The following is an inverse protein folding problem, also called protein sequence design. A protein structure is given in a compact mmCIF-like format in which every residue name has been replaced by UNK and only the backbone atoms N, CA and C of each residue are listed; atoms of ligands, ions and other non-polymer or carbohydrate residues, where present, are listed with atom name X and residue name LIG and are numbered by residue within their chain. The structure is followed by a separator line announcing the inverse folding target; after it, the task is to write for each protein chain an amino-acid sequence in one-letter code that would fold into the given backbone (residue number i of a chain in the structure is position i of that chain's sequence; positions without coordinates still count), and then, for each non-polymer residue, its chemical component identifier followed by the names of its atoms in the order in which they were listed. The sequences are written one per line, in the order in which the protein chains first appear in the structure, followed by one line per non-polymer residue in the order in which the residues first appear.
data_IF_163977844437
#
_entry.id   IF_163977844437
#
_cell.length_a   1.000
_cell.length_b   1.000
_cell.length_c   1.000
_cell.angle_alpha   90.00
_cell.angle_beta   90.00
_cell.angle_gamma   90.00
#
_symmetry.space_group_name_H-M   'P 1'
#
loop_
_entity.id
_entity.type
_entity.pdbx_description
1 polymer ?
#
# COMPACT_ATOMS: atom_id res chain seq x y z
N UNK A 1 -11.97 10.13 8.81
CA UNK A 1 -10.54 9.91 8.22
C UNK A 1 -10.03 10.99 7.45
N UNK A 2 -10.52 12.12 6.73
CA UNK A 2 -9.85 13.17 6.17
C UNK A 2 -9.37 13.90 7.17
N UNK A 3 -9.56 13.92 8.47
CA UNK A 3 -8.92 15.08 9.42
C UNK A 3 -7.82 14.21 10.17
N UNK A 4 -7.40 12.93 9.93
CA UNK A 4 -6.49 12.08 10.15
C UNK A 4 -5.29 12.28 9.52
N UNK A 5 -4.10 13.01 10.17
CA UNK A 5 -2.83 13.10 9.37
C UNK A 5 -2.05 11.32 8.41
N UNK A 6 -3.04 10.69 9.27
CA UNK A 6 -2.94 9.31 8.86
C UNK A 6 -3.43 8.72 7.54
N UNK A 7 -4.59 9.93 7.08
CA UNK A 7 -5.66 9.79 5.70
C UNK A 7 -4.84 9.39 5.00
N UNK A 8 -3.68 10.03 4.33
CA UNK A 8 -2.77 10.12 3.03
C UNK A 8 -2.19 8.57 3.05
N UNK A 9 -1.52 8.38 4.24
CA UNK A 9 -1.00 7.10 4.32
C UNK A 9 -1.91 5.79 3.93
N UNK A 10 -2.85 6.11 4.67
CA UNK A 10 -4.24 4.77 3.73
C UNK A 10 -4.41 5.01 2.34
N UNK A 11 -4.50 6.13 1.97
CA UNK A 11 -4.89 6.04 0.60
C UNK A 11 -4.02 6.14 0.15
N UNK A 12 -2.86 6.30 -0.20
CA UNK A 12 -1.80 5.90 -0.91
C UNK A 12 -1.39 4.08 -0.61
N UNK A 13 -1.78 3.47 0.39
CA UNK A 13 -1.64 2.35 0.67
C UNK A 13 -2.80 1.15 0.04
N UNK A 14 -3.54 1.83 0.02
CA UNK A 14 -4.93 1.07 -1.13
C UNK A 14 -4.45 1.17 -1.97
N UNK A 15 -4.27 2.52 -2.60
CA UNK A 15 -4.01 2.56 -4.41
C UNK A 15 -2.12 2.09 -4.82
N UNK A 16 -1.52 1.64 -4.12
CA UNK A 16 -0.05 0.82 -4.56
C UNK A 16 0.18 -0.27 -4.12
N UNK A 17 -0.58 -0.76 -3.27
CA UNK A 17 -0.62 -2.48 -2.45
C UNK A 17 0.43 -2.19 -2.09
N UNK A 18 1.12 -1.24 -1.01
CA UNK A 18 2.34 -1.64 -0.35
C UNK A 18 2.56 -2.21 0.58
N UNK A 19 3.31 -2.96 1.13
CA UNK A 19 3.66 -3.41 2.65
C UNK A 19 2.99 -1.96 3.63
N UNK A 20 2.93 -2.44 4.93
CA UNK A 20 2.67 -1.60 6.13
C UNK A 20 4.49 -0.90 6.22
N UNK A 21 5.51 -1.93 6.13
CA UNK A 21 6.63 -1.67 6.57
C UNK A 21 6.95 -1.07 6.12
N UNK A 22 6.85 -1.00 4.00
CA UNK A 22 7.04 -0.30 2.93
C UNK A 22 6.68 1.48 3.54
N UNK A 23 5.38 1.25 3.85
CA UNK A 23 4.96 2.20 3.47
C UNK A 23 5.45 3.50 4.60
N UNK A 24 5.76 2.85 5.94
CA UNK A 24 6.53 3.46 7.05
C UNK A 24 7.98 4.03 6.64
N UNK A 25 8.95 3.29 5.79
CA UNK A 25 9.85 3.59 5.22
C UNK A 25 9.80 4.55 3.70
N UNK A 26 8.72 4.82 3.91
CA UNK A 26 9.19 5.65 2.73
C UNK A 26 9.48 7.09 2.94
N UNK A 27 10.33 7.56 1.86
CA UNK A 27 11.00 8.76 1.90
C UNK A 27 10.61 9.71 0.79
N UNK A 28 11.02 11.22 1.23
CA UNK A 28 10.59 12.17 0.19
C UNK A 28 11.26 11.94 -1.19
N UNK A 29 12.23 11.33 -0.85
CA UNK A 29 13.15 10.96 -2.07
C UNK A 29 13.29 9.67 -2.62
N UNK A 30 12.33 9.10 -2.59
CA UNK A 30 11.73 7.86 -3.22
C UNK A 30 10.79 7.78 -4.36
N UNK A 31 10.13 9.21 -4.37
CA UNK A 31 8.97 10.03 -5.37
C UNK A 31 10.35 10.12 -6.38
N UNK A 32 10.67 9.89 -7.42
CA UNK A 32 10.86 10.30 -8.61
C UNK A 32 9.59 10.62 -9.78
N UNK A 33 9.59 11.99 -9.53
CA UNK A 33 8.69 12.55 -10.22
C UNK A 33 8.92 12.96 -11.92
N UNK A 34 10.30 12.57 -12.24
CA UNK A 34 10.81 12.78 -13.75
C UNK A 34 10.31 11.21 -14.64
N UNK A 35 10.22 9.87 -13.81
CA UNK A 35 10.07 8.75 -14.33
C UNK A 35 9.19 8.20 -13.73
N UNK A 36 8.22 8.81 -13.11
CA UNK A 36 6.89 8.95 -12.45
C UNK A 36 6.55 7.39 -11.87
N UNK A 37 7.52 7.24 -10.58
CA UNK A 37 7.78 6.11 -10.02
C UNK A 37 7.65 6.45 -9.00
N UNK A 38 7.47 5.48 -7.73
CA UNK A 38 7.70 5.30 -6.31
C UNK A 38 8.83 4.44 -6.71
N UNK A 39 10.22 4.48 -5.80
CA UNK A 39 11.27 3.40 -5.65
C UNK A 39 11.34 3.15 -4.38
N UNK A 40 10.42 1.63 -4.26
CA UNK A 40 10.45 0.76 -2.81
C UNK A 40 11.97 -0.12 -2.57
N UNK A 41 12.34 0.63 -1.65
CA UNK A 41 13.81 0.66 -1.72
C UNK A 41 13.81 -0.14 -0.02
N UNK A 42 12.94 0.26 0.60
CA UNK A 42 13.05 -0.52 2.04
C UNK A 42 12.26 -0.56 2.81
N UNK A 43 12.08 -1.61 4.09
CA UNK A 43 11.21 -1.49 4.78
C UNK A 43 11.43 -1.09 6.53
N UNK A 44 10.57 -0.74 6.69
CA UNK A 44 10.88 -0.65 8.34
C UNK A 44 10.50 -2.07 9.40
N UNK A 45 11.23 -2.05 9.90
CA UNK A 45 10.84 -3.16 11.20
C UNK A 45 11.16 -2.80 12.61
N UNK A 46 10.27 -3.17 13.90
CA UNK A 46 10.23 -2.38 15.05
C UNK A 46 11.27 -3.49 15.93
N UNK A 47 12.54 -3.80 16.23
CA UNK A 47 12.90 -4.38 17.01
C UNK A 47 13.20 -3.87 18.81
N UNK A 48 12.49 -4.71 19.28
CA UNK A 48 12.62 -4.28 20.86
C UNK A 48 13.97 -3.82 21.43
N UNK A 49 14.14 -2.82 22.29
CA UNK A 49 15.21 -2.00 22.49
C UNK A 49 16.41 -1.44 21.54
N UNK A 50 15.76 -1.66 20.30
CA UNK A 50 16.75 -0.86 19.47
C UNK A 50 15.44 -0.01 18.39
N UNK A 51 14.57 0.08 18.40
CA UNK A 51 13.44 0.81 17.62
C UNK A 51 13.22 0.19 16.56
N UNK A 52 13.55 1.21 15.59
CA UNK A 52 12.95 1.04 14.09
C UNK A 52 13.96 1.46 13.33
N UNK A 53 13.94 -0.26 12.63
CA UNK A 53 15.35 -0.09 11.58
C UNK A 53 14.98 -0.40 10.42
N UNK A 54 16.23 -0.05 10.27
CA UNK A 54 15.70 0.41 8.28
C UNK A 54 16.07 -1.44 7.97
N UNK A 55 15.45 -2.13 7.09
CA UNK A 55 15.88 -3.56 6.63
C UNK A 55 16.27 -3.35 4.94
N UNK A 56 17.25 -3.23 4.16
CA UNK A 56 17.38 -3.34 2.71
C UNK A 56 16.76 -4.92 2.47
N UNK A 57 15.48 -4.55 1.46
CA UNK A 57 15.63 -6.30 1.40
C UNK A 57 16.04 -7.55 0.87
N UNK A 58 16.11 -8.37 1.22
CA UNK A 58 16.69 -9.42 1.57
C UNK A 58 17.04 -10.11 -0.17
N UNK A 59 15.97 -9.73 -1.15
CA UNK A 59 15.63 -10.03 -2.53
C UNK A 59 15.49 -9.24 -3.45
N UNK A 60 16.15 -9.30 -4.84
CA UNK A 60 15.82 -8.52 -6.04
C UNK A 60 14.64 -8.41 -6.13
N UNK A 61 13.74 -9.09 -6.04
CA UNK A 61 12.39 -8.66 -5.87
C UNK A 61 11.51 -7.68 -4.97
N UNK A 62 12.23 -7.54 -3.75
CA UNK A 62 11.95 -6.87 -3.22
C UNK A 62 11.59 -5.14 -3.68
N UNK A 63 13.00 -4.76 -4.32
CA UNK A 63 13.33 -3.53 -4.72
C UNK A 63 12.55 -3.44 -5.67
N UNK A 64 11.53 -2.54 -5.89
CA UNK A 64 10.74 -2.47 -7.17
C UNK A 64 9.92 -0.77 -7.29
N UNK A 65 9.91 -0.71 -8.54
CA UNK A 65 9.45 0.54 -8.82
C UNK A 65 7.81 0.50 -9.34
N UNK A 66 6.92 1.35 -8.41
CA UNK A 66 5.55 1.37 -8.27
C UNK A 66 4.99 2.95 -9.51
N UNK A 67 4.18 2.46 -10.46
CA UNK A 67 4.08 3.88 -11.35
C UNK A 67 3.21 4.82 -10.59
N UNK A 68 3.46 6.11 -10.37
CA UNK A 68 2.65 7.24 -9.68
C UNK A 68 1.06 6.93 -10.44
N UNK A 69 0.15 6.95 -10.01
CA UNK A 69 -1.19 7.81 -10.34
C UNK A 69 -1.45 9.49 -10.21
N UNK A 70 -2.51 10.01 -10.69
CA UNK A 70 -2.31 11.15 -10.30
C UNK A 70 -2.80 11.78 -9.06
N UNK A 71 -3.92 10.37 -8.70
CA UNK A 71 -4.51 10.40 -7.25
C UNK A 71 -3.24 9.97 -6.16
N UNK A 72 -2.28 9.34 -6.11
CA UNK A 72 -1.43 8.68 -5.45
C UNK A 72 -0.01 10.12 -5.48
N UNK A 73 -0.50 11.22 -6.55
CA UNK A 73 0.38 11.93 -6.50
C UNK A 73 -0.15 13.22 -5.23
N UNK A 74 -1.62 13.76 -5.58
CA UNK A 74 -2.13 14.45 -4.26
C UNK A 74 -2.01 14.00 -3.15
N UNK A 75 -2.14 12.94 -2.83
CA UNK A 75 -1.75 12.38 -1.50
C UNK A 75 -0.45 12.56 -1.16
N UNK A 76 0.48 12.65 -1.87
CA UNK A 76 1.78 12.69 -1.61
C UNK A 76 1.84 14.36 -1.10
N UNK A 77 1.18 15.39 -2.33
CA UNK A 77 1.34 16.61 -2.06
C UNK A 77 0.75 16.84 -0.88
N UNK A 78 -0.18 16.35 -0.39
CA UNK A 78 -0.99 16.50 0.54
C UNK A 78 -0.70 16.84 2.08
N UNK A 79 0.58 14.99 1.89
CA UNK A 79 0.76 14.90 3.02
C UNK A 79 2.07 16.01 3.61
N UNK A 80 3.04 15.93 2.35
CA UNK A 80 4.16 16.96 2.38
C UNK A 80 3.76 18.48 3.05
N UNK A 81 2.64 19.24 2.31
CA UNK A 81 2.08 20.23 2.69
C UNK A 81 1.38 20.18 4.02
N UNK A 82 1.01 19.40 4.62
CA UNK A 82 0.42 18.93 6.45
C UNK A 82 1.50 18.75 7.18
N UNK A 83 2.50 18.44 6.98
CA UNK A 83 3.96 18.40 7.74
C UNK A 83 4.96 19.75 7.16
N UNK A 84 4.77 20.76 6.32
CA UNK A 84 5.95 21.76 6.04
C UNK A 84 6.15 22.67 6.51
N UNK A 85 5.22 22.70 7.77
CA UNK A 85 6.02 23.70 8.74
C UNK A 85 5.60 23.66 10.30
N UNK A 86 5.48 22.16 10.68
CA UNK A 86 4.84 21.57 11.71
C UNK A 86 6.29 20.89 12.44
N UNK A 87 7.35 20.47 11.90
CA UNK A 87 8.28 19.38 11.93
C UNK A 87 9.36 19.92 11.01
N UNK A 88 10.34 19.50 11.74
CA UNK A 88 11.91 19.35 10.93
C UNK A 88 11.97 17.62 10.98
N UNK A 89 11.35 16.92 9.93
CA UNK A 89 11.90 15.84 9.53
C UNK A 89 13.14 16.01 8.98
N UNK A 90 14.01 14.73 9.83
CA UNK A 90 14.92 14.73 10.20
C UNK A 90 16.11 13.04 9.14
N UNK A 91 14.77 12.51 9.14
CA UNK A 91 14.76 11.45 8.47
C UNK A 91 14.12 11.28 7.08
N UNK A 92 13.36 12.60 6.16
CA UNK A 92 12.74 12.51 5.35
C UNK A 92 12.16 11.90 5.20
N UNK A 93 10.99 11.06 6.22
CA UNK A 93 10.34 10.10 6.11
C UNK A 93 8.61 10.74 5.24
N UNK A 94 7.93 10.38 4.46
CA UNK A 94 7.15 10.75 3.83
C UNK A 94 5.95 10.68 4.63
N UNK A 95 5.77 9.81 5.70
CA UNK A 95 4.70 9.68 6.45
C UNK A 95 5.56 9.38 8.03
N UNK A 96 5.33 10.42 9.56
CA UNK A 96 6.00 10.64 10.35
C UNK A 96 5.02 10.72 11.34
N UNK A 97 5.14 10.65 12.16
CA UNK A 97 4.65 11.10 13.96
C UNK A 97 5.27 12.89 13.59
N UNK A 98 4.94 13.37 14.97
CA UNK A 98 4.54 15.05 14.83
C UNK A 98 6.31 15.21 15.37
N UNK A 99 7.40 14.32 15.82
CA UNK A 99 8.81 14.05 16.09
C UNK A 99 9.34 14.41 14.47
N UNK A 100 9.16 13.58 13.60
CA UNK A 100 9.88 12.96 12.23
C UNK A 100 9.59 11.52 12.11
N UNK A 101 9.49 10.95 13.28
CA UNK A 101 9.75 9.47 13.52
C UNK A 101 8.95 8.22 12.90
N UNK A 102 8.90 7.44 12.36
CA UNK A 102 8.27 6.83 11.94
C UNK A 102 6.82 6.25 12.29
N UNK A 103 5.54 6.00 11.82
CA UNK A 103 4.37 6.12 12.41
C UNK A 103 4.59 4.62 12.89
N UNK A 104 4.19 4.73 14.42
CA UNK A 104 4.40 3.40 15.00
C UNK A 104 3.30 2.36 14.72
N UNK A 105 3.34 1.07 14.59
CA UNK A 105 2.49 0.11 14.33
C UNK A 105 1.48 0.38 15.35
N UNK A 106 1.21 0.54 16.55
CA UNK A 106 0.09 0.52 17.24
C UNK A 106 -0.59 2.03 17.07
N UNK A 107 -0.04 3.34 16.66
CA UNK A 107 -1.03 4.24 16.15
C UNK A 107 -1.50 3.64 14.63
N UNK A 108 -0.79 3.12 13.77
CA UNK A 108 -1.79 3.05 12.57
C UNK A 108 -2.64 1.87 12.84
N UNK A 109 -2.89 0.86 13.58
CA UNK A 109 -3.65 0.02 14.15
C UNK A 109 -5.04 0.56 15.10
N UNK A 110 -4.53 1.83 15.60
CA UNK A 110 -5.43 2.37 16.68
C UNK A 110 -6.42 3.35 16.19
N UNK A 111 -5.62 3.76 14.86
CA UNK A 111 -6.51 4.64 13.36
C UNK A 111 -7.76 4.02 12.55
N UNK A 112 -7.09 2.60 12.60
CA UNK A 112 -7.90 1.85 11.57
C UNK A 112 -9.57 1.16 12.84
N UNK A 113 -8.55 0.98 13.68
CA UNK A 113 -9.95 0.53 15.08
C UNK A 113 -11.18 1.70 15.30
N UNK A 114 -10.44 2.70 15.61
CA UNK A 114 -11.10 4.43 15.38
C UNK A 114 -12.18 4.21 14.53
N UNK A 115 -11.25 3.83 13.27
CA UNK A 115 -12.49 4.48 11.90
C UNK A 115 -13.59 3.10 11.93
N UNK A 116 -13.11 2.27 11.91
CA UNK A 116 -14.54 0.78 11.96
C UNK A 116 -15.26 1.40 12.92
N UNK A 117 -14.15 1.66 14.49
CA UNK A 117 -15.83 2.15 15.16
C UNK A 117 -16.54 2.94 14.73
N UNK A 118 -16.37 4.14 14.36
CA UNK A 118 -16.86 5.02 13.32
C UNK A 118 -18.25 4.49 12.39
N UNK A 119 -17.70 3.67 11.52
CA UNK A 119 -18.18 3.17 10.56
C UNK A 119 -19.61 2.02 11.41
N UNK A 120 -19.01 1.43 12.06
CA UNK A 120 -20.32 0.52 12.71
C UNK A 120 -21.06 1.41 13.70
N UNK A 121 -20.70 2.21 14.57
CA UNK A 121 -21.71 3.75 14.78
C UNK A 121 -22.72 4.26 14.15
N UNK A 122 -22.40 4.81 12.84
CA UNK A 122 -23.26 5.30 11.73
C UNK A 122 -23.92 3.98 11.14
N UNK A 123 -24.20 2.52 12.18
CA UNK A 123 -25.25 1.73 11.35
C UNK A 123 -24.53 0.66 10.35
N UNK A 124 -23.16 0.58 9.74
CA UNK A 124 -22.65 -0.51 9.04
C UNK A 124 -22.17 -1.85 9.41
N UNK A 125 -22.62 -2.81 9.14
CA UNK A 125 -21.98 -4.28 9.74
C UNK A 125 -20.55 -3.79 9.13
N UNK A 126 -19.36 -3.66 9.79
CA UNK A 126 -17.97 -4.12 8.92
C UNK A 126 -17.26 -4.58 10.29
N UNK A 127 -16.53 -5.32 9.44
CA UNK A 127 -15.75 -6.36 10.17
C UNK A 127 -14.06 -5.54 10.55
N UNK A 128 -13.21 -6.30 11.49
CA UNK A 128 -12.16 -5.87 12.02
C UNK A 128 -11.27 -6.28 10.84
N UNK A 129 -10.63 -4.63 10.94
CA UNK A 129 -9.34 -5.55 9.66
C UNK A 129 -7.86 -4.83 10.36
N UNK A 130 -6.91 -5.16 9.82
CA UNK A 130 -5.82 -4.93 9.81
C UNK A 130 -5.48 -4.35 8.19
N UNK A 131 -4.18 -3.68 8.83
CA UNK A 131 -2.65 -2.73 7.56
C UNK A 131 -2.88 -3.63 6.70
N UNK A 132 -2.92 -4.90 6.55
CA UNK A 132 -2.57 -6.14 5.45
C UNK A 132 -4.13 -5.85 4.36
N UNK A 133 -5.25 -5.65 4.84
CA UNK A 133 -6.44 -5.56 3.94
C UNK A 133 -6.45 -4.74 2.88
N UNK A 134 -5.70 -3.52 3.61
CA UNK A 134 -6.06 -2.48 2.22
C UNK A 134 -4.90 -3.01 0.72
N UNK A 135 -3.60 -3.37 1.06
CA UNK A 135 -2.74 -4.18 0.28
C UNK A 135 -4.21 -5.19 -0.47
N UNK A 136 -4.72 -6.04 -0.33
CA UNK A 136 -5.78 -7.19 -0.35
C UNK A 136 -6.72 -6.73 -1.53
N UNK A 137 -7.05 -5.64 -0.72
CA UNK A 137 -8.20 -4.48 -1.79
C UNK A 137 -7.40 -4.25 -2.67
N UNK A 138 -6.36 -3.63 -2.66
CA UNK A 138 -5.28 -3.65 -4.06
C UNK A 138 -5.38 -4.77 -5.04
N UNK A 139 -4.98 -6.01 -4.33
CA UNK A 139 -4.63 -6.89 -5.58
C UNK A 139 -6.00 -7.04 -6.04
N UNK A 140 -7.23 -7.31 -5.30
CA UNK A 140 -8.24 -7.45 -5.70
C UNK A 140 -8.94 -6.64 -6.58
N UNK A 141 -9.16 -5.56 -6.19
CA UNK A 141 -9.27 -4.35 -7.49
C UNK A 141 -8.38 -4.48 -8.73
N UNK A 142 -7.48 -4.68 -8.84
CA UNK A 142 -6.47 -5.08 -9.85
C UNK A 142 -6.90 -6.11 -10.47
N UNK A 143 -7.12 -7.19 -10.00
CA UNK A 143 -7.66 -8.63 -10.81
C UNK A 143 -8.88 -8.00 -11.41
N UNK A 144 -10.11 -7.76 -10.75
CA UNK A 144 -10.61 -7.57 -10.93
C UNK A 144 -11.04 -6.43 -12.21
N UNK A 145 -9.89 -5.85 -12.51
CA UNK A 145 -9.80 -4.63 -13.83
C UNK A 145 -8.53 -5.24 -14.67
N UNK A 146 -8.57 -6.76 -14.50
CA UNK A 146 -8.05 -7.26 -15.62
C UNK A 146 -6.39 -7.62 -15.55
N UNK A 147 -5.79 -6.74 -14.74
CA UNK A 147 -4.39 -7.02 -14.56
C UNK A 147 -4.05 -7.83 -14.66
N UNK A 148 -2.63 -8.24 -15.39
CA UNK A 148 -2.05 -9.53 -15.88
C UNK A 148 -1.03 -9.89 -14.29
N UNK A 149 -1.12 -11.08 -14.50
CA UNK A 149 -0.72 -11.99 -13.13
C UNK A 149 0.60 -10.95 -12.77
N UNK A 150 1.72 -11.75 -14.13
CA UNK A 150 2.91 -10.83 -13.56
C UNK A 150 3.29 -9.50 -13.26
N UNK A 151 2.31 -8.61 -14.09
CA UNK A 151 2.52 -7.17 -13.97
C UNK A 151 1.83 -7.07 -12.01
N UNK A 152 1.32 -7.58 -11.47
CA UNK A 152 0.42 -7.46 -10.22
C UNK A 152 1.46 -7.88 -8.93
N UNK A 153 2.00 -9.40 -9.75
CA UNK A 153 3.06 -9.82 -9.02
C UNK A 153 4.13 -8.60 -8.27
N UNK A 154 4.89 -8.18 -9.90
CA UNK A 154 6.20 -7.13 -10.14
C UNK A 154 5.84 -6.09 -8.69
N UNK A 155 4.33 -5.49 -9.07
CA UNK A 155 3.57 -3.94 -8.64
C UNK A 155 3.70 -4.60 -6.88
N UNK A 156 2.72 -5.45 -6.58
CA UNK A 156 3.13 -6.33 -5.17
C UNK A 156 4.36 -6.57 -4.56
N UNK A 157 5.61 -7.05 -5.56
CA UNK A 157 6.88 -7.46 -4.47
C UNK A 157 6.90 -8.81 -4.33
N UNK A 158 6.09 -9.68 -5.14
CA UNK A 158 5.88 -11.15 -4.63
C UNK A 158 6.88 -12.03 -5.13
N UNK A 159 7.34 -13.08 -4.48
CA UNK A 159 9.23 -13.88 -4.78
C UNK A 159 8.46 -14.58 -5.29
N UNK A 160 7.02 -15.30 -6.12
CA UNK A 160 6.88 -16.08 -6.64
C UNK A 160 5.92 -15.84 -7.45
N UNK A 161 5.46 -16.09 -8.25
CA UNK A 161 4.04 -16.36 -9.30
C UNK A 161 3.12 -17.03 -8.62
N UNK A 162 3.48 -18.17 -8.12
CA UNK A 162 2.29 -18.62 -7.43
C UNK A 162 1.11 -18.32 -6.37
N UNK A 163 2.45 -17.21 -5.12
CA UNK A 163 1.36 -16.62 -4.76
C UNK A 163 0.30 -15.17 -5.36
N UNK A 164 0.98 -14.87 -6.26
CA UNK A 164 -0.49 -14.19 -7.34
C UNK A 164 -1.45 -14.32 -7.75
N UNK A 165 -1.05 -15.91 -7.96
CA UNK A 165 -1.91 -16.97 -8.97
C UNK A 165 -2.98 -17.36 -7.93
N UNK A 166 -2.56 -17.83 -6.52
CA UNK A 166 -3.64 -17.97 -5.52
C UNK A 166 -4.43 -16.52 -5.03
N UNK A 167 -4.23 -15.51 -5.62
CA UNK A 167 -5.31 -14.38 -5.67
C UNK A 167 -6.11 -14.46 -6.59
N UNK A 168 -5.71 -14.69 -7.70
CA UNK A 168 -6.73 -14.88 -8.97
C UNK A 168 -7.62 -15.70 -8.81
N UNK A 169 -6.96 -16.69 -8.20
CA UNK A 169 -7.95 -18.24 -8.01
C UNK A 169 -9.25 -17.99 -7.03
N UNK A 170 -8.89 -16.99 -5.90
CA UNK A 170 -9.57 -16.77 -5.38
C UNK A 170 -11.06 -15.43 -5.86
N UNK A 171 -9.85 -14.46 -6.47
CA UNK A 171 -10.94 -13.68 -7.29
C UNK A 171 -12.07 -13.50 -8.16
N UNK A 172 -11.16 -14.66 -9.30
CA UNK A 172 -11.99 -14.92 -10.49
C UNK A 172 -12.24 -16.78 -10.51
N UNK A 173 -13.60 -17.07 -9.30
CA UNK A 173 -13.79 -18.41 -9.92
C UNK A 173 -14.36 -18.73 -10.78
N UNK A 174 -13.95 -19.57 -11.77
CA UNK A 174 -15.16 -20.53 -12.54
C UNK A 174 -15.69 -19.82 -14.03
N UNK A 175 -14.52 -18.79 -14.54
CA UNK A 175 -14.23 -18.04 -16.18
C UNK A 175 -13.95 -18.48 -16.95
N UNK A 176 -14.26 -19.97 -17.33
CA UNK A 176 -13.62 -21.35 -17.95
C UNK A 176 -14.43 -20.68 -19.04
N UNK A 177 -15.65 -20.59 -18.80
CA UNK A 177 -17.14 -20.81 -20.13
C UNK A 177 -16.55 -19.33 -20.55
N UNK A 178 -17.32 -18.07 -20.14
CA UNK A 178 -16.74 -17.08 -20.59
C UNK A 178 -15.32 -16.88 -21.62
N UNK A 179 -14.47 -17.52 -20.91
CA UNK A 179 -13.21 -17.73 -21.81
C UNK A 179 -13.08 -18.60 -22.58
N UNK A 180 -13.89 -19.16 -22.96
CA UNK A 180 -13.99 -20.20 -23.93
C UNK A 180 -15.00 -19.55 -25.16
N UNK A 181 -16.19 -18.64 -24.83
CA UNK A 181 -16.98 -18.08 -25.63
C UNK A 181 -16.31 -16.89 -26.14
N UNK A 182 -15.27 -16.22 -25.57
CA UNK A 182 -14.45 -15.39 -25.79
C UNK A 182 -13.37 -15.89 -27.38
N UNK A 183 -12.99 -17.37 -27.14
CA UNK A 183 -11.72 -17.55 -28.19
C UNK A 183 -12.44 -18.05 -29.26
N UNK A 184 -14.53 -18.70 -28.88
CA UNK A 184 -15.21 -19.07 -30.31
C UNK A 184 -15.33 -18.63 -31.34
N UNK A 185 -15.21 -16.52 -30.60
CA UNK A 185 -15.71 -15.78 -31.74
C UNK A 185 -14.42 -15.94 -32.90
N UNK A 186 -13.23 -15.88 -32.59
CA UNK A 186 -12.34 -15.69 -32.97
C UNK A 186 -12.08 -16.91 -34.23
N UNK A 187 -12.61 -17.85 -34.07
CA UNK A 187 -12.72 -19.28 -35.46
C UNK A 187 -14.15 -19.02 -36.03
#
# INVERSE_FOLDING_TARGET
AKESYLYHFFAVMLQTGMRKGEMQGLKYSDIDKKQNVIHVQRTLKYIEGQGYIEDTPKTRTSTRDIPLTAAVVEHIEAQRKYWNFKIVNMNQYLFCNEEGDPISRERIQAEIDRTVKRIREAGHDFPRITSHVFRHTFATRAIEAGMPPQVLKTILGHSSLAMTMDLYSHVLPDTKAEEMQKIAIMF
#
